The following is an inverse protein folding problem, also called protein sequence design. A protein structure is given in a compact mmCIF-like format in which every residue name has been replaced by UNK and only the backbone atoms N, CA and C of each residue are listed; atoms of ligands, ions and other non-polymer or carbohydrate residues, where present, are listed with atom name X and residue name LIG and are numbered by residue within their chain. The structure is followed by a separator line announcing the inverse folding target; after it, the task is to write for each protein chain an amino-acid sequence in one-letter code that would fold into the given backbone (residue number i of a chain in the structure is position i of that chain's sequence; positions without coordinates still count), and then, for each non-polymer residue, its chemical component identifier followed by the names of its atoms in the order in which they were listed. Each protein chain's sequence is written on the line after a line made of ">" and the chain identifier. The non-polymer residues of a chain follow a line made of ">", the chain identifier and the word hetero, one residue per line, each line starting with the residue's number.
data_IF_513559269327
#
_entry.id   IF_513559269327
#
_cell.length_a   1.000
_cell.length_b   1.000
_cell.length_c   1.000
_cell.angle_alpha   90.00
_cell.angle_beta   90.00
_cell.angle_gamma   90.00
#
_symmetry.space_group_name_H-M   'P 1'
#
loop_
_entity.id
_entity.type
_entity.pdbx_description
1 polymer ?
#
# COMPACT_ATOMS: atom_id res chain seq x y z
N UNK A 1 -8.23 -2.27 24.14
CA UNK A 1 -7.61 -2.40 23.45
C UNK A 1 -6.13 -1.50 23.64
N UNK A 2 -4.74 -1.79 23.24
CA UNK A 2 -3.95 -0.87 23.60
C UNK A 2 -2.78 -0.91 22.11
N UNK A 3 -3.11 0.42 22.13
CA UNK A 3 -2.42 0.58 21.05
C UNK A 3 -0.53 0.50 20.85
N UNK A 4 0.17 -0.09 20.84
CA UNK A 4 1.28 -0.40 20.31
C UNK A 4 2.41 0.79 19.74
N UNK A 5 1.71 1.08 18.35
CA UNK A 5 2.45 1.57 17.72
C UNK A 5 2.07 3.18 17.36
N UNK A 6 2.13 3.95 18.09
CA UNK A 6 1.30 5.17 18.49
C UNK A 6 1.24 6.59 16.99
N UNK A 7 2.89 5.92 16.50
CA UNK A 7 3.02 6.60 15.11
C UNK A 7 2.46 6.48 14.04
N UNK A 8 2.28 5.08 13.41
CA UNK A 8 1.42 4.59 12.82
C UNK A 8 -0.03 4.97 12.78
N UNK A 9 -0.20 4.84 14.29
CA UNK A 9 -1.46 5.59 14.52
C UNK A 9 -2.15 6.75 14.62
N UNK A 10 -1.09 7.74 14.46
CA UNK A 10 -1.39 9.34 15.10
C UNK A 10 -1.40 9.42 13.00
N UNK A 11 -0.62 9.04 12.14
CA UNK A 11 -0.19 8.59 10.81
C UNK A 11 -1.69 8.33 9.86
N UNK A 12 -2.28 7.65 10.42
CA UNK A 12 -3.33 7.08 9.94
C UNK A 12 -4.68 8.27 10.49
N UNK A 13 -4.19 8.48 11.54
CA UNK A 13 -5.83 8.94 11.77
C UNK A 13 -5.25 10.54 11.10
N UNK A 14 -4.61 11.25 11.57
CA UNK A 14 -4.74 12.27 10.34
C UNK A 14 -4.40 12.51 9.40
N UNK A 15 -3.86 11.30 8.62
CA UNK A 15 -4.28 11.22 7.39
C UNK A 15 -5.57 11.37 6.55
N UNK A 16 -6.40 10.80 7.22
CA UNK A 16 -8.13 10.38 6.83
C UNK A 16 -8.31 11.52 7.49
N UNK A 17 -8.58 12.82 8.34
CA UNK A 17 -8.70 13.98 9.39
C UNK A 17 -8.43 14.63 7.66
N UNK A 18 -7.14 14.99 7.42
CA UNK A 18 -6.53 15.62 6.30
C UNK A 18 -7.57 15.67 4.83
N UNK A 19 -7.95 14.37 4.45
CA UNK A 19 -8.82 13.96 3.36
C UNK A 19 -10.04 14.40 3.13
N UNK A 20 -10.75 14.25 4.51
CA UNK A 20 -12.20 14.94 4.67
C UNK A 20 -11.99 16.70 4.80
N UNK A 21 -11.17 16.84 5.49
CA UNK A 21 -11.46 18.85 5.62
C UNK A 21 -10.64 19.46 4.56
N UNK A 22 -9.82 18.21 2.89
CA UNK A 22 -9.59 19.00 1.91
C UNK A 22 -10.86 18.25 0.68
N UNK A 23 -11.77 17.35 0.76
CA UNK A 23 -12.44 17.28 0.26
C UNK A 23 -12.96 18.12 -0.71
N UNK A 24 -13.82 19.40 0.25
CA UNK A 24 -14.24 20.60 -0.53
C UNK A 24 -13.52 21.05 -1.36
N UNK A 25 -12.20 21.10 -1.49
CA UNK A 25 -11.20 21.68 -2.44
C UNK A 25 -10.88 20.83 -3.63
N UNK A 26 -10.82 19.39 -3.13
CA UNK A 26 -10.74 18.83 -4.52
C UNK A 26 -12.14 18.89 -5.17
N UNK A 27 -13.12 19.07 -4.65
CA UNK A 27 -14.77 18.84 -5.46
C UNK A 27 -14.55 19.86 -6.52
N UNK A 28 -14.10 21.20 -6.01
CA UNK A 28 -14.19 22.38 -6.93
C UNK A 28 -13.36 22.19 -8.07
N UNK A 29 -12.62 21.49 -8.07
CA UNK A 29 -11.74 20.66 -9.18
C UNK A 29 -11.70 19.87 -9.99
N UNK A 30 -12.90 19.06 -9.75
CA UNK A 30 -12.88 17.52 -10.10
C UNK A 30 -13.05 17.56 -11.62
N UNK A 31 -12.05 16.57 -11.93
CA UNK A 31 -12.54 16.24 -13.27
C UNK A 31 -12.49 14.76 -13.76
N UNK A 32 -12.98 14.81 -15.26
CA UNK A 32 -12.88 13.25 -15.81
C UNK A 32 -11.13 13.16 -15.67
N UNK A 33 -10.05 13.69 -16.33
CA UNK A 33 -8.90 13.86 -16.65
C UNK A 33 -7.97 12.91 -14.78
N UNK A 34 -8.72 13.81 -13.61
CA UNK A 34 -8.07 13.71 -12.29
C UNK A 34 -8.93 12.34 -11.89
N UNK A 35 -10.58 12.19 -12.07
CA UNK A 35 -10.51 10.75 -12.39
C UNK A 35 -9.79 9.74 -12.70
N UNK A 36 -9.92 9.68 -13.90
CA UNK A 36 -8.93 8.43 -15.15
C UNK A 36 -7.62 8.27 -14.07
N UNK A 37 -6.39 9.48 -13.36
CA UNK A 37 -5.46 9.33 -13.34
C UNK A 37 -5.93 8.65 -11.77
N UNK A 38 -6.42 8.92 -11.04
CA UNK A 38 -6.91 8.63 -9.60
C UNK A 38 -6.98 7.04 -9.97
N UNK A 39 -7.99 6.37 -10.95
CA UNK A 39 -8.22 5.09 -11.33
C UNK A 39 -7.17 4.33 -11.91
N UNK A 40 -6.41 5.05 -12.69
CA UNK A 40 -4.92 4.35 -13.39
C UNK A 40 -3.35 4.03 -12.03
N UNK A 41 -3.80 5.30 -11.41
CA UNK A 41 -2.90 5.12 -9.87
C UNK A 41 -3.68 4.03 -8.84
N UNK A 42 -4.73 3.89 -8.64
CA UNK A 42 -4.86 2.99 -7.69
C UNK A 42 -4.84 2.01 -8.19
N UNK A 43 -4.93 1.30 -9.30
CA UNK A 43 -5.12 0.14 -10.10
C UNK A 43 -3.58 -0.92 -9.89
N UNK A 44 -2.66 0.41 -10.31
CA UNK A 44 -1.08 -0.52 -10.73
C UNK A 44 -0.73 -0.48 -9.31
N UNK A 45 -1.40 0.57 -7.81
CA UNK A 45 -0.68 0.57 -6.67
C UNK A 45 -1.41 -1.15 -6.02
N UNK A 46 -2.60 -1.28 -6.65
CA UNK A 46 -3.09 -2.51 -5.44
C UNK A 46 -2.64 -3.44 -6.75
N UNK A 47 -2.31 -3.54 -7.95
CA UNK A 47 -1.57 -4.66 -8.76
C UNK A 47 0.04 -5.11 -8.56
N UNK A 48 1.02 -3.86 -7.64
CA UNK A 48 1.91 -4.04 -7.36
C UNK A 48 1.76 -4.22 -6.12
N UNK A 49 1.29 -4.35 -4.75
CA UNK A 49 1.26 -5.16 -3.64
C UNK A 49 1.00 -5.96 -4.27
N UNK A 50 -0.32 -6.70 -5.09
CA UNK A 50 -1.33 -7.96 -5.11
C UNK A 50 -0.05 -9.14 -5.79
N UNK A 51 0.53 -8.57 -7.24
CA UNK A 51 1.66 -9.63 -7.69
C UNK A 51 2.77 -9.43 -7.21
N UNK A 52 3.29 -8.22 -7.02
CA UNK A 52 4.74 -7.77 -5.92
C UNK A 52 5.17 -8.36 -5.08
N UNK A 53 4.52 -7.31 -4.22
CA UNK A 53 5.23 -7.77 -2.13
C UNK A 53 4.49 -8.61 -2.30
N UNK A 54 3.28 -9.18 -2.38
CA UNK A 54 2.46 -10.45 -1.81
C UNK A 54 3.57 -12.32 -2.39
N UNK A 55 3.02 -11.63 -3.68
CA UNK A 55 3.11 -13.42 -4.54
C UNK A 55 4.85 -13.57 -4.93
N UNK A 56 5.49 -12.05 -5.26
CA UNK A 56 6.49 -12.32 -5.63
C UNK A 56 7.93 -12.50 -4.72
N UNK A 57 7.78 -10.81 -3.79
CA UNK A 57 8.41 -10.77 -2.65
C UNK A 57 8.08 -11.76 -1.23
N UNK A 58 6.98 -12.03 -1.12
CA UNK A 58 6.67 -12.18 0.58
C UNK A 58 6.47 -13.88 -0.16
N UNK A 59 6.05 -14.63 -0.77
CA UNK A 59 5.66 -15.73 -1.22
C UNK A 59 6.76 -16.51 -2.19
N UNK A 60 7.55 -15.90 -2.69
CA UNK A 60 8.25 -16.52 -3.77
C UNK A 60 7.49 -17.67 -4.59
N UNK A 61 6.38 -17.09 -5.23
CA UNK A 61 5.61 -17.62 -6.17
C UNK A 61 6.09 -18.25 -7.38
N UNK A 62 6.96 -16.85 -7.53
CA UNK A 62 8.10 -17.00 -9.18
C UNK A 62 9.08 -15.76 -9.21
N UNK A 63 9.56 -16.09 -10.27
CA UNK A 63 10.86 -15.61 -10.52
C UNK A 63 10.60 -14.47 -11.49
N UNK A 64 10.97 -13.34 -11.26
CA UNK A 64 10.74 -11.79 -12.04
C UNK A 64 12.05 -11.72 -12.78
N UNK A 65 12.06 -10.64 -13.99
CA UNK A 65 13.47 -10.54 -14.32
C UNK A 65 13.71 -9.07 -14.05
N UNK A 66 14.87 -8.43 -13.74
CA UNK A 66 14.97 -7.23 -13.01
C UNK A 66 14.15 -6.44 -13.37
N UNK A 67 13.67 -6.13 -14.60
CA UNK A 67 12.99 -4.82 -14.84
C UNK A 67 11.57 -4.71 -14.31
N UNK A 68 10.70 -6.04 -14.32
CA UNK A 68 9.42 -6.31 -13.37
C UNK A 68 9.60 -5.74 -12.36
N UNK A 69 11.14 -6.69 -11.73
CA UNK A 69 11.22 -5.82 -10.12
C UNK A 69 11.24 -4.25 -9.97
N UNK A 70 11.92 -4.13 -10.82
CA UNK A 70 12.37 -2.57 -10.00
C UNK A 70 10.70 -1.94 -10.90
N UNK A 71 9.56 -2.13 -12.08
CA UNK A 71 8.35 -1.68 -12.12
C UNK A 71 7.67 -1.74 -10.71
N UNK A 72 7.56 -3.35 -10.32
CA UNK A 72 7.07 -3.27 -9.32
C UNK A 72 7.30 -2.64 -7.82
N UNK A 73 8.40 -2.27 -7.45
CA UNK A 73 9.34 -1.31 -6.40
C UNK A 73 8.63 -0.05 -6.95
N UNK A 74 9.11 0.39 -7.77
CA UNK A 74 8.25 1.86 -8.43
C UNK A 74 7.06 1.85 -8.40
N UNK A 75 6.07 1.14 -8.92
CA UNK A 75 4.91 1.50 -8.82
C UNK A 75 4.22 1.14 -7.24
N UNK A 76 4.73 -0.10 -6.33
CA UNK A 76 4.57 0.08 -4.88
C UNK A 76 4.35 1.23 -4.40
N UNK A 77 5.13 2.38 -4.86
CA UNK A 77 5.23 3.31 -3.87
C UNK A 77 4.00 4.32 -4.10
N UNK A 78 2.87 3.77 -4.77
CA UNK A 78 1.55 4.59 -4.72
C UNK A 78 1.00 4.06 -3.90
N UNK A 79 0.94 2.90 -3.53
CA UNK A 79 0.16 2.02 -1.97
C UNK A 79 0.43 2.54 -0.91
N UNK A 80 1.49 3.21 -0.21
CA UNK A 80 1.97 4.04 1.02
C UNK A 80 2.09 2.57 2.00
N UNK A 81 2.01 1.79 1.83
CA UNK A 81 2.58 0.13 2.64
C UNK A 81 4.03 -0.06 3.00
N UNK A 82 4.68 0.89 3.30
CA UNK A 82 6.33 0.73 3.41
C UNK A 82 6.99 0.22 2.27
N UNK A 83 8.55 0.22 2.64
CA UNK A 83 9.23 -1.05 1.71
C UNK A 83 8.80 -2.68 1.61
N UNK A 84 8.96 -3.34 0.62
CA UNK A 84 8.88 -4.34 -0.05
C UNK A 84 9.73 -5.43 0.84
N UNK A 85 10.24 -4.85 1.82
CA UNK A 85 11.19 -5.62 2.93
C UNK A 85 10.40 -6.08 4.22
N UNK A 86 9.83 -4.39 4.66
CA UNK A 86 9.32 -4.25 6.11
C UNK A 86 7.79 -5.19 5.65
N UNK A 87 7.07 -5.03 4.17
CA UNK A 87 5.94 -5.31 3.49
C UNK A 87 6.38 -7.24 3.84
N UNK A 88 6.65 -7.79 3.56
CA UNK A 88 7.12 -8.98 3.13
C UNK A 88 7.45 -9.46 4.53
N UNK A 89 8.64 -9.24 5.31
CA UNK A 89 8.60 -9.78 6.71
C UNK A 89 7.36 -9.64 7.52
N UNK A 90 6.03 -8.64 8.01
CA UNK A 90 5.36 -8.93 8.57
C UNK A 90 4.44 -9.48 7.94
N UNK A 91 3.77 -9.88 6.44
CA UNK A 91 3.31 -10.53 6.04
C UNK A 91 3.25 -12.12 6.53
N UNK A 92 5.10 -12.72 6.28
CA UNK A 92 5.45 -13.86 6.47
C UNK A 92 4.84 -13.96 8.43
N UNK A 93 5.39 -13.18 9.00
CA UNK A 93 4.89 -13.15 10.49
C UNK A 93 3.53 -13.41 10.59
N UNK A 94 3.00 -12.62 9.85
CA UNK A 94 1.27 -12.90 9.63
C UNK A 94 0.88 -14.18 9.48
N UNK A 95 1.50 -14.63 8.50
CA UNK A 95 1.23 -16.52 8.00
C UNK A 95 1.46 -17.17 9.16
N UNK A 96 2.68 -17.30 9.41
CA UNK A 96 3.47 -18.11 10.79
C UNK A 96 2.50 -17.85 11.69
N UNK A 97 2.18 -16.64 12.11
CA UNK A 97 1.16 -16.44 14.12
C UNK A 97 -0.60 -16.14 13.39
N UNK A 98 -0.80 -16.16 12.28
CA UNK A 98 -2.55 -15.75 12.49
C UNK A 98 -3.58 -16.91 13.08
N UNK A 99 -4.29 -16.22 13.90
CA UNK A 99 -5.37 -16.87 15.11
C UNK A 99 -4.25 -17.35 16.17
N UNK A 100 -3.11 -16.72 16.51
CA UNK A 100 -2.43 -16.96 17.34
C UNK A 100 -2.46 -15.05 18.26
N UNK A 101 -2.20 -15.33 19.44
CA UNK A 101 -1.54 -14.03 20.48
C UNK A 101 -0.37 -13.34 19.84
N UNK A 102 0.11 -13.92 18.98
CA UNK A 102 1.35 -13.52 19.01
C UNK A 102 1.25 -11.80 17.37
#
# INVERSE_FOLDING_TARGET
>A
MKIKNWDTFSFVVIYHLLILALLPAFISVASWGAFWLFMITYIIGGLTITVGYHRLYAHKAYDANPLFEWAILIGSALSFEMSALKWSHDHRIHHNHVDTEK
#
